data_IF_036898965481
#
_entry.id   IF_036898965481
#
_cell.length_a   1.000
_cell.length_b   1.000
_cell.length_c   1.000
_cell.angle_alpha   90.00
_cell.angle_beta   90.00
_cell.angle_gamma   90.00
#
_symmetry.space_group_name_H-M   'P 1'
#
loop_
_entity.id
_entity.type
_entity.pdbx_description
1 polymer ?
#
# COMPACT_ATOMS: atom_id res chain seq x y z
N UNK A 1 -11.26 -35.37 -57.98
CA UNK A 1 -11.63 -36.41 -57.38
C UNK A 1 -10.72 -36.12 -55.86
N UNK A 2 -11.38 -35.59 -54.91
CA UNK A 2 -10.90 -35.58 -53.53
C UNK A 2 -11.63 -37.21 -52.95
N UNK A 3 -10.62 -38.01 -52.44
CA UNK A 3 -10.97 -39.01 -51.81
C UNK A 3 -12.14 -39.24 -50.50
N UNK A 4 -12.70 -39.98 -50.20
CA UNK A 4 -13.98 -39.81 -49.07
C UNK A 4 -13.18 -39.84 -47.64
N UNK A 5 -12.08 -40.35 -47.65
CA UNK A 5 -10.78 -40.17 -46.41
C UNK A 5 -10.42 -38.92 -46.06
N UNK A 6 -10.17 -38.29 -46.96
CA UNK A 6 -9.31 -37.12 -47.17
C UNK A 6 -10.45 -35.80 -46.29
N UNK A 7 -11.57 -36.24 -46.92
CA UNK A 7 -12.67 -34.71 -46.67
C UNK A 7 -13.08 -35.55 -45.05
N UNK A 8 -13.09 -37.00 -44.73
CA UNK A 8 -13.41 -37.35 -43.58
C UNK A 8 -12.10 -36.25 -41.80
N UNK A 9 -10.91 -36.87 -42.38
CA UNK A 9 -9.85 -36.08 -41.78
C UNK A 9 -9.82 -34.70 -41.69
N UNK A 10 -10.14 -33.69 -42.34
CA UNK A 10 -10.70 -32.33 -42.65
C UNK A 10 -11.41 -32.19 -41.20
N UNK A 11 -12.50 -33.40 -41.47
CA UNK A 11 -13.59 -32.87 -40.34
C UNK A 11 -13.29 -33.41 -39.23
N UNK A 12 -12.52 -34.13 -39.09
CA UNK A 12 -11.71 -34.94 -37.49
C UNK A 12 -11.15 -33.40 -36.91
N UNK A 13 -9.83 -32.77 -38.04
CA UNK A 13 -9.15 -32.03 -37.60
C UNK A 13 -9.70 -30.70 -37.18
N UNK A 14 -10.70 -29.90 -37.68
CA UNK A 14 -11.51 -28.98 -37.74
C UNK A 14 -11.88 -28.69 -36.29
N UNK A 15 -12.76 -30.35 -35.68
CA UNK A 15 -13.43 -30.73 -34.89
C UNK A 15 -11.80 -30.42 -33.83
N UNK A 16 -10.94 -31.08 -33.47
CA UNK A 16 -10.04 -30.90 -32.57
C UNK A 16 -9.83 -29.20 -32.28
N UNK A 17 -9.68 -29.03 -33.15
CA UNK A 17 -9.02 -26.86 -33.14
C UNK A 17 -10.28 -26.40 -32.76
N UNK A 18 -11.42 -26.75 -32.90
CA UNK A 18 -12.50 -26.09 -32.57
C UNK A 18 -12.49 -26.46 -30.53
N UNK A 19 -12.56 -27.87 -30.27
CA UNK A 19 -12.08 -28.42 -29.20
C UNK A 19 -10.96 -27.67 -28.29
N UNK A 20 -9.76 -27.75 -28.67
CA UNK A 20 -8.79 -26.43 -28.07
C UNK A 20 -9.23 -25.20 -27.97
N UNK A 21 -9.99 -24.54 -28.79
CA UNK A 21 -10.31 -22.86 -28.87
C UNK A 21 -11.16 -23.12 -27.92
N UNK A 22 -12.09 -23.69 -27.99
CA UNK A 22 -13.50 -23.32 -26.87
C UNK A 22 -12.57 -23.83 -25.43
N UNK A 23 -11.89 -25.03 -25.14
CA UNK A 23 -11.00 -25.12 -24.10
C UNK A 23 -10.55 -23.86 -23.35
N UNK A 24 -9.34 -23.42 -23.70
CA UNK A 24 -8.85 -22.23 -24.25
C UNK A 24 -9.34 -21.32 -23.94
N UNK A 25 -10.49 -21.00 -24.24
CA UNK A 25 -11.46 -19.33 -24.06
C UNK A 25 -12.45 -19.77 -22.74
N UNK A 26 -12.36 -21.21 -21.97
CA UNK A 26 -12.64 -21.38 -20.87
C UNK A 26 -11.93 -21.18 -19.95
N UNK A 27 -10.37 -21.81 -19.98
CA UNK A 27 -9.79 -21.82 -19.18
C UNK A 27 -8.97 -19.79 -18.88
N UNK A 28 -9.16 -19.32 -19.92
CA UNK A 28 -8.92 -17.35 -19.87
C UNK A 28 -9.79 -16.94 -19.04
N UNK A 29 -11.43 -17.31 -19.67
CA UNK A 29 -12.62 -16.82 -18.58
C UNK A 29 -12.65 -17.29 -17.51
N UNK A 30 -11.60 -18.82 -16.62
CA UNK A 30 -11.46 -18.85 -15.48
C UNK A 30 -10.75 -18.17 -14.66
N UNK A 31 -9.72 -17.39 -15.01
CA UNK A 31 -8.49 -16.38 -14.41
C UNK A 31 -9.35 -15.62 -14.28
N UNK A 32 -9.90 -14.47 -15.33
CA UNK A 32 -10.51 -13.70 -15.16
C UNK A 32 -11.73 -13.53 -13.86
N UNK A 33 -12.96 -14.28 -14.26
CA UNK A 33 -13.70 -14.75 -13.07
C UNK A 33 -13.32 -14.70 -12.04
N UNK A 34 -12.46 -15.61 -11.59
CA UNK A 34 -11.30 -15.93 -10.46
C UNK A 34 -11.15 -14.69 -9.43
N UNK A 35 -10.49 -13.97 -10.39
CA UNK A 35 -9.92 -12.65 -10.43
C UNK A 35 -10.95 -11.47 -9.48
N UNK A 36 -12.02 -11.18 -10.15
CA UNK A 36 -13.39 -10.27 -10.16
C UNK A 36 -14.24 -10.78 -8.69
N UNK A 37 -13.79 -12.44 -8.27
CA UNK A 37 -14.98 -12.87 -7.27
C UNK A 37 -14.04 -12.89 -6.21
N UNK A 38 -12.88 -12.53 -6.58
CA UNK A 38 -11.68 -12.43 -5.47
C UNK A 38 -11.61 -10.60 -5.04
N UNK A 39 -11.97 -10.05 -5.96
CA UNK A 39 -12.09 -8.29 -5.94
C UNK A 39 -13.19 -8.02 -5.30
N UNK A 40 -14.52 -8.62 -5.29
CA UNK A 40 -15.91 -8.45 -4.85
C UNK A 40 -15.58 -8.77 -3.57
N UNK A 41 -15.12 -9.62 -2.78
CA UNK A 41 -14.78 -10.33 -1.19
C UNK A 41 -14.50 -9.10 -0.74
N UNK A 42 -13.25 -8.62 -1.39
CA UNK A 42 -12.42 -7.54 -0.77
C UNK A 42 -13.18 -6.31 -0.34
N UNK A 43 -14.09 -5.85 -0.99
CA UNK A 43 -14.72 -4.65 -1.36
C UNK A 43 -15.39 -3.97 -0.34
N UNK A 44 -15.68 -4.05 0.66
CA UNK A 44 -16.73 -3.73 1.92
C UNK A 44 -16.25 -3.80 3.45
N UNK A 45 -14.53 -3.73 3.45
CA UNK A 45 -14.06 -2.94 5.11
C UNK A 45 -12.81 -2.28 4.75
N UNK A 46 -12.77 -1.30 5.29
CA UNK A 46 -11.77 -0.21 5.12
C UNK A 46 -11.05 -1.00 6.41
N UNK A 47 -9.99 -1.80 6.18
CA UNK A 47 -9.42 -2.27 6.97
C UNK A 47 -8.30 -1.64 6.77
N UNK A 48 -7.80 -0.98 8.67
CA UNK A 48 -6.90 -0.59 9.17
C UNK A 48 -5.73 -1.30 8.93
N UNK A 49 -4.69 -0.69 8.17
CA UNK A 49 -3.29 -1.40 7.64
C UNK A 49 -2.54 -1.34 8.96
N UNK A 50 -2.53 -0.63 9.65
CA UNK A 50 -1.67 -0.09 11.14
C UNK A 50 -1.11 -1.42 12.05
N UNK A 51 0.24 -1.71 12.21
CA UNK A 51 0.49 -2.62 12.43
C UNK A 51 0.57 -3.73 14.03
N UNK A 52 0.13 -2.62 14.86
CA UNK A 52 -0.45 -2.84 16.22
C UNK A 52 -1.62 -3.46 16.12
N UNK A 53 -2.87 -3.51 15.57
CA UNK A 53 -3.84 -4.55 15.53
C UNK A 53 -3.65 -5.35 14.23
N UNK A 54 -2.84 -5.55 13.59
CA UNK A 54 -2.79 -6.73 12.89
C UNK A 54 -2.83 -8.02 13.75
N UNK A 55 -2.56 -8.07 14.93
CA UNK A 55 -2.64 -9.47 15.61
C UNK A 55 -1.74 -10.63 15.34
N UNK A 56 -0.74 -9.43 14.31
CA UNK A 56 0.78 -9.81 14.05
C UNK A 56 1.53 -10.02 15.03
N UNK A 57 1.93 -9.35 15.50
CA UNK A 57 2.54 -8.39 16.64
C UNK A 57 2.50 -8.66 18.21
N UNK A 58 3.49 -8.61 18.99
CA UNK A 58 2.81 -8.55 20.79
C UNK A 58 3.01 -7.11 20.85
N UNK A 59 4.35 -6.16 20.07
CA UNK A 59 4.27 -5.39 20.44
C UNK A 59 3.24 -4.62 20.87
N UNK A 60 3.37 -3.37 21.66
CA UNK A 60 2.13 -2.95 22.14
C UNK A 60 2.32 -1.45 21.87
N UNK A 61 3.26 -0.68 21.60
CA UNK A 61 3.69 0.73 20.97
C UNK A 61 4.36 0.79 20.02
N UNK A 62 3.91 1.92 18.91
CA UNK A 62 4.33 1.51 17.71
C UNK A 62 5.03 3.25 17.59
N UNK A 63 6.07 4.19 16.85
CA UNK A 63 6.27 5.39 16.60
C UNK A 63 5.67 5.73 15.43
N UNK A 64 4.77 6.42 15.48
CA UNK A 64 4.23 7.29 13.75
C UNK A 64 4.53 8.74 13.91
N UNK A 65 5.27 8.45 12.68
CA UNK A 65 5.55 9.76 11.75
C UNK A 65 4.22 10.30 10.76
N UNK A 66 4.13 11.54 10.54
CA UNK A 66 3.08 12.16 9.46
C UNK A 66 4.60 12.75 8.98
N UNK A 67 4.04 13.26 7.49
CA UNK A 67 4.89 14.17 7.01
C UNK A 67 3.89 14.80 5.88
N UNK A 68 3.92 16.04 6.22
CA UNK A 68 3.10 16.60 4.93
C UNK A 68 4.27 17.43 3.89
N UNK A 69 4.14 17.12 2.64
CA UNK A 69 4.56 17.60 1.86
C UNK A 69 4.05 18.74 0.90
N UNK A 70 4.93 19.63 0.51
CA UNK A 70 4.06 20.97 -0.46
C UNK A 70 5.35 21.03 -1.53
N UNK A 71 4.93 20.94 -2.14
CA UNK A 71 5.95 21.24 -3.53
C UNK A 71 6.39 22.61 -4.51
N UNK A 72 4.70 23.21 -3.93
CA UNK A 72 4.85 24.87 -4.61
C UNK A 72 5.33 25.83 -3.28
N UNK A 73 5.84 24.93 -1.69
CA UNK A 73 5.90 25.73 -1.05
C UNK A 73 4.66 25.76 -0.15
N UNK A 74 4.99 26.72 0.95
CA UNK A 74 4.14 26.32 1.98
C UNK A 74 2.85 27.20 1.94
N UNK A 75 1.56 26.33 2.24
CA UNK A 75 0.28 26.18 2.21
C UNK A 75 0.34 27.39 3.11
N UNK A 76 -1.78 28.28 2.96
CA UNK A 76 -1.91 28.99 3.09
C UNK A 76 -2.19 29.06 5.00
N UNK A 77 -1.62 30.28 5.76
CA UNK A 77 -1.72 29.73 7.55
C UNK A 77 -2.79 29.20 7.99
N UNK A 78 -4.08 29.25 7.24
CA UNK A 78 -5.35 28.53 7.83
C UNK A 78 -5.17 27.62 8.17
N UNK A 79 -4.84 26.61 7.27
CA UNK A 79 -4.12 25.07 7.28
C UNK A 79 -3.69 24.48 8.45
N UNK A 80 -2.47 25.72 8.97
CA UNK A 80 -1.71 25.14 10.19
C UNK A 80 -2.84 25.12 11.02
N UNK A 81 -3.41 26.32 11.49
CA UNK A 81 -4.02 26.35 12.57
C UNK A 81 -5.17 24.96 12.94
N UNK A 82 -5.59 23.95 12.07
CA UNK A 82 -6.13 23.17 12.41
C UNK A 82 -5.42 22.14 12.57
N UNK A 83 -3.85 21.84 12.14
CA UNK A 83 -3.34 20.65 12.29
C UNK A 83 -2.92 20.52 13.69
N UNK A 84 -2.79 21.47 14.61
CA UNK A 84 -2.13 21.50 16.18
C UNK A 84 -3.27 21.07 16.74
N UNK A 85 -3.41 19.85 16.49
CA UNK A 85 -3.87 18.66 17.82
C UNK A 85 -2.89 18.80 18.75
N UNK A 86 -3.77 18.47 20.11
CA UNK A 86 -2.65 18.13 21.59
C UNK A 86 -1.93 16.50 21.23
N UNK A 87 -0.33 16.63 21.59
CA UNK A 87 0.12 15.47 21.37
C UNK A 87 1.12 14.92 20.20
N UNK A 88 1.42 15.57 19.36
CA UNK A 88 2.15 15.34 18.48
C UNK A 88 3.41 16.77 18.83
N UNK A 89 4.55 16.57 18.48
CA UNK A 89 5.37 16.71 18.38
C UNK A 89 6.08 17.24 16.43
N UNK A 90 5.56 18.46 16.31
CA UNK A 90 5.93 18.91 15.16
C UNK A 90 6.99 19.90 14.75
N UNK A 91 7.72 19.59 13.56
CA UNK A 91 9.01 20.09 13.45
C UNK A 91 9.01 20.65 11.32
N UNK A 92 9.23 21.75 11.35
CA UNK A 92 8.85 22.15 9.95
C UNK A 92 10.43 22.22 8.99
N UNK A 93 10.51 22.24 7.94
CA UNK A 93 11.92 21.96 7.31
C UNK A 93 11.34 23.01 6.26
N UNK A 94 12.41 24.22 6.08
CA UNK A 94 12.17 25.00 5.03
C UNK A 94 11.52 26.60 5.44
N UNK A 95 11.29 26.69 7.00
CA UNK A 95 10.90 27.66 7.56
C UNK A 95 10.92 29.26 7.11
N UNK A 96 11.69 29.63 5.62
CA UNK A 96 12.07 30.65 5.04
C UNK A 96 10.98 31.58 4.71
N UNK A 97 9.61 30.55 4.51
CA UNK A 97 8.90 31.21 3.44
C UNK A 97 8.58 31.75 2.14
N UNK A 98 9.60 31.26 1.77
CA UNK A 98 10.69 32.05 0.11
C UNK A 98 9.41 31.34 -0.82
N UNK A 99 8.55 31.54 -1.61
CA UNK A 99 7.36 31.59 -2.84
C UNK A 99 8.65 30.38 -3.69
N UNK A 100 7.85 29.37 -3.79
CA UNK A 100 8.55 27.97 -5.04
C UNK A 100 9.95 27.31 -4.33
N UNK A 101 10.48 27.21 -2.90
CA UNK A 101 10.80 26.14 -2.58
C UNK A 101 10.06 25.28 -1.69
N UNK A 102 10.12 24.01 -1.79
CA UNK A 102 9.38 22.99 -1.45
C UNK A 102 9.61 22.75 0.27
N UNK A 103 7.90 22.79 1.16
CA UNK A 103 7.91 22.79 2.65
C UNK A 103 7.07 21.50 2.99
N UNK A 104 7.85 21.13 3.82
CA UNK A 104 7.62 20.17 4.44
C UNK A 104 7.15 20.65 6.47
N UNK A 105 6.27 19.59 6.63
CA UNK A 105 5.95 19.62 7.83
C UNK A 105 5.74 18.06 8.58
N UNK A 106 6.77 18.08 9.57
CA UNK A 106 6.91 16.58 10.34
C UNK A 106 6.59 16.17 11.25
N UNK A 107 4.87 15.43 12.12
CA UNK A 107 4.57 14.89 13.51
C UNK A 107 5.00 13.88 13.80
N UNK A 108 5.22 13.92 14.83
CA UNK A 108 5.82 12.58 15.50
C UNK A 108 4.86 12.31 16.55
N UNK A 109 4.39 11.24 17.17
CA UNK A 109 4.13 10.46 18.50
C UNK A 109 4.05 9.66 18.77
N UNK A 110 4.40 8.69 19.81
CA UNK A 110 4.42 7.42 20.39
C UNK A 110 2.77 6.80 20.49
N UNK A 111 2.05 6.04 19.92
CA UNK A 111 1.05 5.23 20.35
C UNK A 111 0.23 3.87 20.67
N UNK A 112 -0.24 3.89 21.10
CA UNK A 112 -0.47 1.90 21.58
C UNK A 112 -1.70 1.51 21.17
N UNK A 113 -1.80 0.02 21.02
CA UNK A 113 -3.06 -0.67 19.77
C UNK A 113 -4.27 0.10 19.60
N UNK A 114 -4.65 0.71 20.85
CA UNK A 114 -5.75 1.38 20.94
C UNK A 114 -5.96 2.51 20.51
N UNK A 115 -5.06 2.92 20.19
CA UNK A 115 -5.23 4.60 19.65
C UNK A 115 -4.99 4.40 18.05
N UNK A 116 -4.68 3.54 17.35
CA UNK A 116 -4.27 3.14 16.10
C UNK A 116 -5.51 3.28 14.74
N UNK A 117 -6.73 2.96 15.50
CA UNK A 117 -8.30 3.31 14.30
C UNK A 117 -8.15 4.59 14.49
N UNK A 118 -8.40 5.31 15.79
CA UNK A 118 -8.56 6.76 15.51
C UNK A 118 -7.42 7.35 14.65
N UNK A 119 -6.01 6.98 15.10
CA UNK A 119 -4.66 7.52 14.22
C UNK A 119 -4.85 8.11 12.69
N UNK A 120 -5.60 6.40 11.93
CA UNK A 120 -5.89 6.05 10.81
C UNK A 120 -6.75 6.71 9.97
N UNK A 121 -8.03 6.74 11.18
CA UNK A 121 -8.95 7.66 10.34
C UNK A 121 -8.58 9.30 10.48
N UNK A 122 -7.87 9.68 11.34
CA UNK A 122 -7.11 10.89 11.37
C UNK A 122 -6.50 11.06 10.20
N UNK A 123 -5.93 9.93 9.75
CA UNK A 123 -4.53 10.59 8.95
C UNK A 123 -5.61 10.24 7.24
N UNK A 124 -6.54 9.58 7.30
CA UNK A 124 -7.40 9.13 5.88
C UNK A 124 -7.59 10.82 5.93
N UNK A 125 -8.31 11.69 6.70
CA UNK A 125 -8.98 12.85 6.85
C UNK A 125 -8.04 14.19 6.48
N UNK A 126 -7.08 13.81 7.13
CA UNK A 126 -5.69 14.72 6.95
C UNK A 126 -5.22 14.76 5.46
N UNK A 127 -4.93 13.73 5.15
CA UNK A 127 -4.48 13.06 3.88
C UNK A 127 -5.27 13.85 2.83
N UNK A 128 -6.67 14.02 2.44
CA UNK A 128 -7.57 14.68 1.97
C UNK A 128 -7.53 15.79 1.99
N UNK A 129 -7.35 16.72 3.16
CA UNK A 129 -7.49 17.76 3.42
C UNK A 129 -6.00 18.97 2.41
N UNK A 130 -5.04 17.65 2.95
CA UNK A 130 -3.51 17.90 2.13
C UNK A 130 -3.55 17.52 1.14
N UNK A 131 -4.31 17.04 0.57
CA UNK A 131 -4.80 17.03 -1.24
C UNK A 131 -5.29 17.57 -1.60
N UNK A 132 -6.29 18.63 -0.80
CA UNK A 132 -6.88 19.86 -1.65
C UNK A 132 -6.13 21.35 -1.55
N UNK A 133 -5.11 21.22 -0.97
CA UNK A 133 -4.13 22.40 -0.66
C UNK A 133 -3.07 22.26 -1.40
N UNK A 134 -3.22 20.94 -2.39
CA UNK A 134 -2.11 20.81 -2.94
C UNK A 134 -0.36 20.21 -2.98
N UNK A 135 -1.21 19.30 -1.97
CA UNK A 135 0.00 18.89 -0.84
C UNK A 135 -0.04 16.91 -0.91
N UNK A 136 1.11 16.28 -0.04
CA UNK A 136 0.80 14.90 -0.15
C UNK A 136 1.37 14.98 1.31
N UNK A 137 0.18 14.05 2.12
CA UNK A 137 0.43 13.65 2.66
C UNK A 137 0.81 11.84 3.53
N UNK A 138 2.23 11.88 3.73
CA UNK A 138 2.79 10.43 4.45
C UNK A 138 2.68 9.53 5.95
N UNK A 139 2.24 8.41 6.17
CA UNK A 139 2.29 7.97 7.33
C UNK A 139 3.49 7.33 7.30
N UNK A 140 4.41 6.64 8.62
CA UNK A 140 5.11 6.32 8.33
C UNK A 140 4.85 5.53 10.16
N UNK A 141 4.48 4.46 10.49
CA UNK A 141 4.61 3.72 11.43
C UNK A 141 5.37 2.22 11.70
N UNK A 142 6.32 2.24 13.04
CA UNK A 142 7.50 1.62 13.00
C UNK A 142 7.19 1.01 14.42
N UNK A 143 7.16 -0.20 14.70
CA UNK A 143 7.65 -0.94 15.84
C UNK A 143 8.81 -1.30 15.61
N UNK A 144 8.91 -2.31 17.20
CA UNK A 144 10.66 -2.58 17.46
C UNK A 144 10.14 -4.44 17.47
N UNK A 145 9.64 -4.90 16.51
CA UNK A 145 9.32 -6.21 16.11
C UNK A 145 9.54 -6.83 14.84
N UNK A 146 10.00 -7.72 14.39
CA UNK A 146 9.67 -8.17 13.09
C UNK A 146 8.49 -8.69 12.71
N UNK A 147 8.05 -9.39 11.50
CA UNK A 147 6.86 -9.44 10.87
C UNK A 147 7.28 -10.40 10.36
N UNK A 148 6.51 -11.57 9.57
CA UNK A 148 6.40 -12.04 8.60
C UNK A 148 5.37 -11.32 7.49
N UNK A 149 5.60 -10.52 6.70
CA UNK A 149 5.41 -10.25 6.20
C UNK A 149 4.43 -10.56 4.43
N UNK A 150 5.04 -12.11 4.44
CA UNK A 150 3.80 -12.66 3.50
C UNK A 150 2.78 -12.74 3.87
N UNK A 151 2.18 -13.13 5.54
CA UNK A 151 0.94 -13.30 6.09
C UNK A 151 0.41 -12.20 6.62
N UNK A 152 1.00 -10.92 6.76
CA UNK A 152 0.89 -9.87 6.97
C UNK A 152 -0.20 -9.36 5.65
N UNK A 153 0.76 -8.99 4.52
CA UNK A 153 0.06 -8.64 3.15
C UNK A 153 -1.11 -9.63 2.49
N UNK A 154 -1.24 -10.85 2.96
CA UNK A 154 -2.33 -11.33 3.01
C UNK A 154 -3.45 -11.08 3.63
N UNK A 155 -3.18 -11.14 4.86
CA UNK A 155 -4.61 -10.86 5.61
C UNK A 155 -4.51 -9.28 5.69
N UNK A 156 -4.34 -8.65 5.33
CA UNK A 156 -3.98 -7.37 5.13
C UNK A 156 -4.54 -6.81 3.20
N UNK A 157 -5.02 -7.87 2.56
CA UNK A 157 -5.25 -7.90 1.62
C UNK A 157 -4.17 -6.66 0.20
N UNK A 158 -3.00 -6.70 0.57
CA UNK A 158 -2.29 -5.71 0.02
C UNK A 158 -1.61 -6.92 -1.16
N UNK A 159 -1.91 -6.89 -2.62
CA UNK A 159 -1.48 -6.95 -4.41
C UNK A 159 -0.17 -6.54 -4.45
N UNK A 160 1.38 -7.35 -3.68
CA UNK A 160 2.75 -6.87 -4.38
C UNK A 160 2.70 -6.23 -5.51
N UNK A 161 3.74 -5.88 -5.89
CA UNK A 161 3.92 -5.08 -6.99
C UNK A 161 5.90 -4.96 -7.13
N UNK A 162 6.07 -5.02 -5.95
CA UNK A 162 7.83 -5.26 -6.01
C UNK A 162 7.61 -5.44 -4.51
N UNK A 163 9.12 -6.35 -4.77
CA UNK A 163 9.24 -7.19 -3.55
C UNK A 163 10.92 -7.01 -3.70
N UNK A 164 11.55 -6.84 -2.02
CA UNK A 164 12.92 -7.24 -1.93
C UNK A 164 13.57 -8.12 -1.21
N UNK A 165 14.38 -8.99 -1.56
CA UNK A 165 15.00 -10.20 0.16
C UNK A 165 16.44 -9.44 -0.07
N UNK A 166 16.84 -9.42 0.82
CA UNK A 166 18.48 -9.50 1.42
C UNK A 166 18.77 -10.49 2.82
N UNK A 167 19.63 -10.62 3.20
CA UNK A 167 19.84 -11.59 4.21
C UNK A 167 18.95 -11.75 5.29
N UNK A 168 18.41 -10.18 5.56
CA UNK A 168 18.48 -9.48 7.39
C UNK A 168 17.19 -8.80 7.24
N UNK A 169 16.49 -8.23 5.71
CA UNK A 169 15.46 -7.41 5.34
C UNK A 169 14.39 -7.90 4.23
N UNK A 170 13.28 -7.73 4.72
CA UNK A 170 12.77 -8.39 3.76
C UNK A 170 11.64 -7.16 3.31
N UNK A 171 11.29 -6.87 1.69
CA UNK A 171 10.59 -5.40 1.68
C UNK A 171 9.27 -6.17 0.89
N UNK A 172 8.34 -5.48 1.15
CA UNK A 172 7.19 -5.51 -0.07
C UNK A 172 6.04 -3.94 -0.07
N UNK A 173 6.34 -3.77 -1.47
CA UNK A 173 5.81 -2.52 -1.60
C UNK A 173 4.60 -3.09 -2.46
N UNK A 174 2.93 -2.45 -2.51
CA UNK A 174 1.85 -2.71 -3.01
C UNK A 174 0.55 -2.10 -3.14
N UNK A 175 -0.29 -2.30 -3.60
CA UNK A 175 -1.78 -2.17 -3.83
C UNK A 175 -2.31 -2.44 -3.11
N UNK A 176 -3.07 -1.60 -1.97
CA UNK A 176 -4.51 -2.05 -1.17
C UNK A 176 -5.20 -1.07 -1.48
N UNK A 177 -6.97 -1.38 -1.98
CA UNK A 177 -7.85 -1.18 -2.47
C UNK A 177 -8.94 0.09 -1.61
N UNK A 178 -8.44 -0.32 -0.07
CA UNK A 178 -9.23 0.96 0.52
C UNK A 178 -8.14 1.69 1.04
N UNK A 179 -6.88 2.18 0.55
CA UNK A 179 -6.27 3.54 0.59
C UNK A 179 -6.35 4.24 -0.50
N UNK A 180 -6.85 5.82 -0.43
CA UNK A 180 -7.02 6.65 -1.47
C UNK A 180 -5.58 7.40 -2.01
N UNK A 181 -4.80 7.34 -1.35
CA UNK A 181 -3.17 8.08 -1.62
C UNK A 181 -2.55 6.94 -2.81
N UNK A 182 -1.96 7.37 -4.19
CA UNK A 182 -1.01 6.64 -4.41
C UNK A 182 0.19 7.50 -4.96
N UNK A 183 1.29 6.61 -5.26
CA UNK A 183 2.42 7.38 -5.55
C UNK A 183 2.68 6.41 -7.07
N UNK A 184 3.98 7.15 -7.95
CA UNK A 184 3.79 5.62 -9.04
C UNK A 184 5.56 5.33 -8.47
N UNK A 185 5.36 3.90 -8.41
CA UNK A 185 7.06 3.47 -8.31
C UNK A 185 7.68 2.86 -9.91
N UNK A 186 8.04 3.68 -10.19
CA UNK A 186 8.24 3.15 -12.02
C UNK A 186 7.39 3.15 -12.69
N UNK A 187 7.01 2.12 -12.86
CA UNK A 187 6.10 2.07 -13.76
C UNK A 187 4.42 2.04 -13.19
N UNK A 188 4.35 1.16 -12.13
CA UNK A 188 3.50 0.64 -10.88
C UNK A 188 2.99 1.50 -9.82
N UNK A 189 1.45 1.56 -9.93
CA UNK A 189 0.95 2.53 -9.01
C UNK A 189 1.07 2.00 -7.30
N UNK A 190 1.43 2.18 -6.63
CA UNK A 190 1.82 1.40 -5.26
C UNK A 190 1.06 2.88 -4.00
N UNK A 191 0.41 2.40 -2.83
CA UNK A 191 -0.09 2.77 -1.68
C UNK A 191 0.36 2.17 -0.69
N UNK A 192 1.08 1.05 -0.57
CA UNK A 192 1.39 0.83 0.87
C UNK A 192 2.82 0.08 0.77
N UNK A 193 4.00 0.38 1.99
CA UNK A 193 5.17 -0.14 1.49
C UNK A 193 5.50 -0.70 3.18
N UNK A 194 5.65 -1.56 3.23
CA UNK A 194 6.29 -2.54 4.39
C UNK A 194 7.82 -3.13 4.34
N UNK A 195 8.42 -3.01 5.11
CA UNK A 195 9.76 -3.54 5.44
C UNK A 195 9.84 -3.87 6.89
N UNK A 196 10.48 -5.33 7.06
CA UNK A 196 10.99 -6.42 8.26
C UNK A 196 12.17 -6.88 7.94
N UNK A 197 13.14 -5.84 9.19
CA UNK A 197 14.30 -6.34 9.10
C UNK A 197 14.60 -7.56 10.64
N UNK A 198 15.04 -8.31 10.69
CA UNK A 198 15.88 -9.28 11.60
C UNK A 198 17.04 -8.99 12.06
N UNK A 199 17.84 -8.30 13.09
CA UNK A 199 19.31 -8.76 13.69
C UNK A 199 19.12 -9.26 15.14
N UNK A 200 20.15 -9.78 14.97
CA UNK A 200 20.22 -10.72 16.36
C UNK A 200 19.78 -11.13 17.26
N UNK A 201 18.55 -11.60 16.91
CA UNK A 201 16.79 -12.22 17.35
C UNK A 201 16.39 -10.88 17.89
N UNK A 202 16.56 -9.63 17.50
CA UNK A 202 15.14 -8.35 17.80
C UNK A 202 14.74 -7.86 15.86
N UNK A 203 13.99 -8.29 15.46
CA UNK A 203 12.97 -7.54 14.87
C UNK A 203 12.79 -6.14 14.81
N UNK A 204 12.23 -5.69 13.41
CA UNK A 204 11.79 -4.24 13.16
C UNK A 204 11.04 -4.24 12.27
N UNK A 205 9.84 -3.70 12.53
CA UNK A 205 9.30 -3.50 10.96
C UNK A 205 8.24 -1.94 10.93
N UNK A 206 9.01 -1.73 9.63
CA UNK A 206 8.16 0.07 9.71
C UNK A 206 6.75 -0.33 8.23
N UNK A 207 5.96 0.19 8.43
CA UNK A 207 5.14 0.48 7.70
C UNK A 207 4.55 1.71 6.85
N UNK A 208 4.62 2.16 5.45
CA UNK A 208 4.81 3.50 5.05
C UNK A 208 3.17 3.55 4.03
N UNK A 209 2.51 4.97 4.11
CA UNK A 209 1.38 5.12 3.36
C UNK A 209 1.67 6.37 3.00
N UNK A 210 1.20 6.71 1.15
CA UNK A 210 1.02 5.90 0.39
C UNK A 210 2.77 4.78 0.16
N UNK A 211 3.89 5.65 0.61
CA UNK A 211 4.74 5.23 -0.27
C UNK A 211 5.98 6.03 0.14
N UNK A 212 6.70 5.96 1.40
CA UNK A 212 8.15 6.85 1.23
C UNK A 212 8.65 5.94 2.76
N UNK A 213 9.93 5.66 3.08
CA UNK A 213 10.62 5.55 3.65
C UNK A 213 12.09 5.95 3.56
N UNK A 214 12.17 6.74 4.09
CA UNK A 214 13.55 7.40 4.44
C UNK A 214 14.70 6.59 5.19
N UNK A 215 15.83 6.44 4.67
CA UNK A 215 16.55 5.32 4.85
C UNK A 215 16.12 4.72 6.68
N UNK A 216 16.64 3.28 6.57
CA UNK A 216 16.42 2.76 7.82
C UNK A 216 18.21 2.82 8.22
#
# INVERSE_FOLDING_TARGET
METPKKHRNRIVVLGVIFLCYTMFQIWFFSQEVGEREFYSRLESQISNPLLLNSGLVEARKAEVRVVLWFEQGKPDRRFKQDLTQTGWAWMESNSAGIAGLPYSLAGYRTIVTEEEPEIFAWYQDLEQEVREVGGIAYLDERIPEGIDIAHYALKQNILPRQFSLSERTISVTGWQESLFSQVLAGDDRVNIQIISQTHGGKGRTALALPVLLEEF
#
